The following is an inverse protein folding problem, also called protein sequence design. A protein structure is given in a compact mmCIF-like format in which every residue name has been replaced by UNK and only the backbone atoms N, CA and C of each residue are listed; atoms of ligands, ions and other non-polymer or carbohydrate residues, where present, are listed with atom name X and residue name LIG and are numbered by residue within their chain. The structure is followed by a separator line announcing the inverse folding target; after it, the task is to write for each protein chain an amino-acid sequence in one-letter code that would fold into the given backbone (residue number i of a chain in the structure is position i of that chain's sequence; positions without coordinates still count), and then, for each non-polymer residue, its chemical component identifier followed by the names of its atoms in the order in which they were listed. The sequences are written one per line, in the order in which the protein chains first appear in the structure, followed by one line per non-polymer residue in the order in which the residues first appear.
data_IF_953096285375
#
_entry.id   IF_953096285375
#
_cell.length_a   1.000
_cell.length_b   1.000
_cell.length_c   1.000
_cell.angle_alpha   90.00
_cell.angle_beta   90.00
_cell.angle_gamma   90.00
#
_symmetry.space_group_name_H-M   'P 1'
#
loop_
_entity.id
_entity.type
_entity.pdbx_description
1 polymer ?
#
# COMPACT_ATOMS: atom_id res chain seq x y z
N UNK A 1 10.76 11.75 -18.75
CA UNK A 1 8.94 11.29 -18.45
C UNK A 1 7.89 12.36 -19.32
N UNK A 2 6.84 11.26 -19.72
CA UNK A 2 5.91 11.92 -20.70
C UNK A 2 5.21 12.94 -19.71
N UNK A 3 4.43 13.81 -20.43
CA UNK A 3 3.08 14.33 -18.95
C UNK A 3 2.09 13.62 -19.01
N UNK A 4 2.46 12.47 -19.74
CA UNK A 4 1.09 11.48 -19.62
C UNK A 4 1.22 10.52 -18.02
N UNK A 5 2.72 10.05 -18.32
CA UNK A 5 2.77 9.13 -17.18
C UNK A 5 3.32 9.93 -15.80
N UNK A 6 3.21 11.30 -15.59
CA UNK A 6 3.97 12.45 -14.45
C UNK A 6 2.40 11.78 -13.86
N UNK A 7 1.19 12.37 -14.91
CA UNK A 7 -0.11 12.88 -14.50
C UNK A 7 -0.48 11.34 -13.78
N UNK A 8 -0.37 10.28 -14.71
CA UNK A 8 -0.73 9.15 -14.49
C UNK A 8 -0.27 8.84 -13.13
N UNK A 9 1.09 8.53 -12.79
CA UNK A 9 1.47 8.19 -11.70
C UNK A 9 1.06 9.19 -10.40
N UNK A 10 1.45 10.73 -10.37
CA UNK A 10 0.45 11.23 -9.42
C UNK A 10 -0.96 11.37 -8.95
N UNK A 11 -1.35 10.65 -9.87
CA UNK A 11 -3.46 10.78 -9.31
C UNK A 11 -3.07 9.20 -8.57
N UNK A 12 -2.23 7.86 -9.22
CA UNK A 12 -2.15 6.97 -8.27
C UNK A 12 -1.88 7.07 -6.99
N UNK A 13 -0.58 7.91 -6.65
CA UNK A 13 -0.32 8.44 -5.59
C UNK A 13 -1.05 8.83 -4.96
N UNK A 14 -2.07 9.71 -5.48
CA UNK A 14 -3.06 10.83 -4.70
C UNK A 14 -4.01 9.07 -3.91
N UNK A 15 -4.27 8.82 -5.08
CA UNK A 15 -5.31 7.34 -4.46
C UNK A 15 -5.05 6.44 -3.62
N UNK A 16 -3.76 6.37 -3.31
CA UNK A 16 -2.94 5.40 -2.13
C UNK A 16 -3.27 6.25 -0.69
N UNK A 17 -2.68 7.91 -0.82
CA UNK A 17 -3.34 8.32 0.00
C UNK A 17 -4.47 8.57 0.38
N UNK A 18 -5.45 8.56 -0.18
CA UNK A 18 -7.03 9.02 -0.02
C UNK A 18 -7.00 7.60 0.63
N UNK A 19 -6.82 6.81 0.03
CA UNK A 19 -7.26 4.94 0.95
C UNK A 19 -7.02 4.64 2.42
N UNK A 20 -5.88 5.40 2.33
CA UNK A 20 -5.53 5.82 3.56
C UNK A 20 -6.59 6.25 4.40
N UNK A 21 -6.78 7.91 4.43
CA UNK A 21 -7.72 8.98 4.60
C UNK A 21 -9.16 7.88 5.05
N UNK A 22 -9.72 7.62 3.92
CA UNK A 22 -10.95 6.91 3.83
C UNK A 22 -11.52 5.69 4.78
N UNK A 23 -9.93 4.91 5.14
CA UNK A 23 -10.12 3.60 5.51
C UNK A 23 -9.99 4.58 7.36
N UNK A 24 -9.34 4.96 7.74
CA UNK A 24 -8.83 5.67 8.82
C UNK A 24 -10.51 6.39 9.74
N UNK A 25 -10.96 7.17 8.50
CA UNK A 25 -12.20 8.04 8.83
C UNK A 25 -13.22 7.02 8.74
N UNK A 26 -13.29 5.96 8.26
CA UNK A 26 -14.60 5.18 8.28
C UNK A 26 -14.34 4.24 9.35
N UNK A 27 -13.34 4.10 9.88
CA UNK A 27 -13.15 3.03 10.86
C UNK A 27 -13.15 3.78 12.51
N UNK A 28 -12.51 4.75 12.37
CA UNK A 28 -12.52 5.42 13.94
C UNK A 28 -13.51 6.44 13.79
N UNK A 29 -14.34 6.71 13.08
CA UNK A 29 -15.60 7.34 13.62
C UNK A 29 -16.68 6.62 13.30
N UNK A 30 -16.81 4.89 13.82
CA UNK A 30 -17.40 3.79 14.14
C UNK A 30 -18.66 3.87 12.35
N UNK A 31 -18.38 4.21 11.95
CA UNK A 31 -19.58 4.83 10.88
C UNK A 31 -19.68 3.29 10.24
N UNK A 32 -18.64 2.26 10.24
CA UNK A 32 -18.34 1.10 9.74
C UNK A 32 -17.00 0.36 10.42
N UNK A 33 -17.24 -0.92 10.60
CA UNK A 33 -16.17 -1.94 11.64
C UNK A 33 -15.06 -2.43 10.41
N UNK A 34 -13.95 -2.58 10.95
CA UNK A 34 -12.97 -3.04 9.52
C UNK A 34 -12.95 -4.26 8.63
N UNK A 35 -13.71 -4.81 9.28
CA UNK A 35 -14.04 -6.48 8.48
C UNK A 35 -15.19 -6.11 7.07
N UNK A 36 -16.10 -5.11 7.66
CA UNK A 36 -17.29 -4.40 6.73
C UNK A 36 -16.37 -3.63 5.57
N UNK A 37 -15.62 -2.92 6.35
CA UNK A 37 -14.40 -1.91 5.61
C UNK A 37 -13.99 -2.86 4.10
N UNK A 38 -13.04 -3.89 4.83
CA UNK A 38 -12.43 -4.63 4.31
C UNK A 38 -13.13 -5.68 2.79
N UNK A 39 -14.26 -5.90 3.34
CA UNK A 39 -14.77 -6.86 2.25
C UNK A 39 -15.49 -6.31 1.44
N UNK A 40 -16.56 -5.11 1.82
CA UNK A 40 -17.07 -4.18 0.57
C UNK A 40 -15.78 -3.55 0.00
N UNK A 41 -14.70 -3.20 0.15
CA UNK A 41 -13.74 -2.34 -0.66
C UNK A 41 -13.25 -3.22 -1.37
N UNK A 42 -13.00 -4.72 -1.00
CA UNK A 42 -12.17 -5.61 -2.14
C UNK A 42 -13.72 -5.88 -3.36
N UNK A 43 -14.52 -6.12 -2.53
CA UNK A 43 -15.41 -6.56 -3.42
C UNK A 43 -16.20 -5.24 -4.56
N UNK A 44 -16.31 -4.51 -4.49
CA UNK A 44 -16.53 -3.34 -4.93
C UNK A 44 -15.75 -2.84 -6.00
N UNK A 45 -14.45 -2.65 -5.79
CA UNK A 45 -13.07 -2.85 -6.22
C UNK A 45 -13.03 -4.09 -7.44
N UNK A 46 -13.53 -5.68 -6.82
CA UNK A 46 -13.37 -6.44 -8.11
C UNK A 46 -14.04 -6.67 -8.90
N UNK A 47 -15.93 -6.05 -8.62
CA UNK A 47 -17.15 -5.77 -9.46
C UNK A 47 -16.61 -4.42 -10.49
N UNK A 48 -16.22 -3.50 -10.33
CA UNK A 48 -15.48 -1.96 -11.35
C UNK A 48 -14.74 -2.42 -11.99
N UNK A 49 -13.48 -3.43 -11.55
CA UNK A 49 -12.66 -3.60 -12.82
C UNK A 49 -13.19 -4.85 -13.29
N UNK A 50 -14.25 -5.32 -12.55
CA UNK A 50 -14.46 -7.05 -13.92
C UNK A 50 -15.41 -6.17 -14.96
N UNK A 51 -16.60 -5.19 -14.56
CA UNK A 51 -17.15 -4.25 -15.49
C UNK A 51 -16.39 -3.54 -16.34
N UNK A 52 -15.47 -2.69 -15.84
CA UNK A 52 -14.14 -2.09 -17.39
C UNK A 52 -13.38 -3.37 -18.22
N UNK A 53 -13.45 -4.43 -17.10
CA UNK A 53 -12.44 -5.66 -18.30
C UNK A 53 -13.69 -5.72 -19.56
N UNK A 54 -14.77 -5.84 -19.01
CA UNK A 54 -16.02 -6.86 -19.95
C UNK A 54 -16.39 -5.16 -20.78
N UNK A 55 -16.10 -4.17 -20.78
CA UNK A 55 -16.49 -2.90 -21.41
C UNK A 55 -15.37 -2.52 -22.55
N UNK A 56 -13.93 -2.64 -22.19
CA UNK A 56 -13.00 -2.28 -22.71
C UNK A 56 -11.72 -3.47 -23.38
N UNK A 57 -12.00 -4.76 -22.95
CA UNK A 57 -11.43 -5.79 -23.29
C UNK A 57 -11.89 -7.15 -24.39
N UNK A 58 -11.54 -7.40 -25.27
CA UNK A 58 -12.11 -8.58 -25.78
C UNK A 58 -11.31 -9.89 -24.90
N UNK A 59 -10.53 -9.38 -24.14
CA UNK A 59 -9.38 -10.55 -23.53
C UNK A 59 -10.45 -11.73 -22.07
N UNK A 60 -10.05 -12.52 -22.17
CA UNK A 60 -10.71 -13.43 -21.04
C UNK A 60 -10.18 -13.16 -20.04
N UNK A 61 -11.14 -13.29 -18.83
CA UNK A 61 -10.30 -13.29 -17.68
C UNK A 61 -9.78 -14.37 -17.39
N UNK A 62 -8.49 -14.54 -17.32
CA UNK A 62 -7.52 -15.49 -16.82
C UNK A 62 -6.86 -15.73 -15.69
N UNK A 63 -6.88 -17.20 -14.86
CA UNK A 63 -6.42 -17.20 -13.96
C UNK A 63 -5.09 -17.84 -13.58
N UNK A 64 -3.94 -17.41 -13.17
CA UNK A 64 -3.04 -17.93 -13.87
C UNK A 64 -2.22 -18.29 -11.82
N UNK A 65 -0.93 -18.68 -11.80
CA UNK A 65 -0.67 -19.06 -10.45
C UNK A 65 0.11 -17.57 -9.99
N UNK A 66 0.53 -16.74 -11.33
CA UNK A 66 0.93 -15.44 -10.71
C UNK A 66 0.01 -14.58 -9.84
N UNK A 67 -1.25 -14.90 -10.84
CA UNK A 67 -2.33 -13.79 -9.89
C UNK A 67 -2.82 -14.57 -8.76
N UNK A 68 -2.84 -15.85 -8.31
CA UNK A 68 -3.09 -16.31 -7.15
C UNK A 68 -2.39 -15.78 -6.06
N UNK A 69 -1.18 -16.04 -6.36
CA UNK A 69 -0.13 -15.33 -5.20
C UNK A 69 -0.32 -13.41 -5.05
N UNK A 70 -0.42 -13.11 -6.37
CA UNK A 70 -1.08 -11.69 -6.22
C UNK A 70 -2.29 -11.81 -5.27
N UNK A 71 -2.91 -12.53 -5.58
CA UNK A 71 -4.69 -12.37 -4.30
C UNK A 71 -4.21 -12.68 -3.49
N UNK A 72 -3.50 -13.60 -2.90
CA UNK A 72 -2.52 -14.11 -1.07
C UNK A 72 -2.46 -12.60 -1.15
N UNK A 73 -1.21 -12.25 -1.43
CA UNK A 73 -0.71 -10.80 -1.51
C UNK A 73 -1.62 -9.69 -0.99
N UNK A 74 -2.87 -9.35 -1.97
CA UNK A 74 -3.71 -8.61 -1.94
C UNK A 74 -4.42 -8.24 -0.62
N UNK A 75 -4.46 -9.81 -0.30
CA UNK A 75 -6.01 -9.95 1.17
C UNK A 75 -5.01 -9.85 2.14
N UNK A 76 -3.83 -10.13 2.37
CA UNK A 76 -2.88 -10.25 3.12
C UNK A 76 -2.82 -8.60 3.36
N UNK A 77 -2.67 -7.77 2.31
CA UNK A 77 -2.43 -6.00 2.60
C UNK A 77 -3.42 -5.72 3.08
N UNK A 78 -5.31 -5.98 2.66
CA UNK A 78 -6.74 -5.08 2.63
C UNK A 78 -6.78 -5.77 4.34
N UNK A 79 -6.39 -6.90 4.25
CA UNK A 79 -6.85 -7.24 6.21
C UNK A 79 -5.72 -6.96 6.80
N UNK A 80 -5.14 -6.77 6.67
CA UNK A 80 -4.09 -5.90 7.92
C UNK A 80 -4.09 -4.56 8.09
N UNK A 81 -4.12 -4.03 6.59
CA UNK A 81 -4.34 -2.45 6.46
C UNK A 81 -5.78 -1.98 7.34
N UNK A 82 -6.70 -2.63 6.85
CA UNK A 82 -7.89 -2.38 7.27
C UNK A 82 -8.34 -2.34 8.86
N UNK A 83 -7.83 -3.09 9.55
CA UNK A 83 -7.50 -3.55 10.65
C UNK A 83 -6.30 -2.89 11.88
N UNK A 84 -5.68 -2.58 11.01
CA UNK A 84 -4.53 -1.40 11.73
C UNK A 84 -5.09 -0.03 11.62
N UNK A 85 -5.64 0.53 11.14
CA UNK A 85 -6.45 2.00 11.06
C UNK A 85 -7.29 2.16 12.32
N UNK A 86 -7.74 0.55 12.48
CA UNK A 86 -8.34 1.04 14.28
C UNK A 86 -7.63 1.14 14.82
N UNK A 87 -6.25 1.68 14.72
CA UNK A 87 -5.80 1.66 15.94
C UNK A 87 -4.40 2.84 15.46
N UNK A 88 -4.46 2.97 14.16
CA UNK A 88 -3.43 4.11 14.06
C UNK A 88 -3.59 4.89 13.06
N UNK A 89 -3.29 6.32 13.35
CA UNK A 89 -3.38 7.53 12.42
C UNK A 89 -3.04 6.99 10.95
N UNK A 90 -3.63 7.97 10.05
CA UNK A 90 -3.47 7.69 8.75
C UNK A 90 -2.11 8.16 8.11
N UNK A 91 -1.58 9.20 8.86
CA UNK A 91 -0.12 9.24 8.57
C UNK A 91 1.06 8.38 9.01
N UNK A 92 0.71 8.02 10.51
CA UNK A 92 1.12 6.55 11.01
C UNK A 92 1.21 5.53 10.01
N UNK A 93 0.23 5.13 10.53
CA UNK A 93 -0.30 3.81 9.23
C UNK A 93 0.61 3.66 7.66
N UNK A 94 0.54 4.89 6.87
CA UNK A 94 1.43 5.03 5.81
C UNK A 94 2.75 4.89 5.64
N UNK A 95 3.14 5.54 7.05
CA UNK A 95 4.44 5.60 7.16
C UNK A 95 4.95 4.34 7.03
N UNK A 96 4.68 3.72 8.40
CA UNK A 96 4.97 1.99 8.28
C UNK A 96 4.74 1.31 7.41
N UNK A 97 3.60 1.18 6.96
CA UNK A 97 3.43 0.54 5.48
C UNK A 97 4.22 0.95 4.54
N UNK A 98 4.48 2.19 3.56
CA UNK A 98 5.61 2.25 2.85
C UNK A 98 6.73 2.53 3.36
N UNK A 99 7.45 2.57 4.53
CA UNK A 99 8.88 1.69 5.00
C UNK A 99 9.04 0.57 4.77
N UNK A 100 7.83 -0.34 5.27
CA UNK A 100 8.06 -1.86 5.39
C UNK A 100 7.99 -2.25 4.08
N UNK A 101 7.20 -1.86 2.75
CA UNK A 101 7.31 -2.04 1.03
C UNK A 101 8.96 -1.58 1.07
N UNK A 102 9.10 -0.80 1.00
CA UNK A 102 10.61 -0.47 0.42
C UNK A 102 11.50 -1.31 1.39
N UNK A 103 11.91 -1.66 2.60
CA UNK A 103 12.77 -2.69 3.07
C UNK A 103 11.84 -3.43 2.40
N UNK A 104 11.24 -4.33 2.51
CA UNK A 104 10.76 -5.79 1.45
C UNK A 104 11.32 -5.69 0.24
N UNK A 105 10.95 -5.15 -0.71
CA UNK A 105 11.59 -4.73 -1.59
C UNK A 105 13.02 -4.79 -2.25
N UNK A 106 13.37 -4.23 -1.02
CA UNK A 106 14.90 -4.32 -1.03
C UNK A 106 15.57 -4.96 -0.63
N UNK A 107 15.32 -5.82 0.39
CA UNK A 107 15.31 -7.39 0.77
C UNK A 107 15.70 -8.40 0.06
N UNK A 108 14.44 -8.22 -1.28
CA UNK A 108 13.95 -9.06 -2.02
C UNK A 108 15.30 -9.06 -3.12
N UNK A 109 15.21 -7.32 -3.34
CA UNK A 109 16.48 -7.20 -4.24
C UNK A 109 17.87 -7.86 -4.28
N UNK A 110 17.86 -7.73 -2.71
CA UNK A 110 19.30 -7.84 -2.39
C UNK A 110 19.72 -9.91 -2.05
N UNK A 111 18.45 -10.12 -1.83
CA UNK A 111 18.54 -11.90 -1.71
C UNK A 111 18.46 -12.14 -2.82
N UNK A 112 17.90 -11.96 -4.19
CA UNK A 112 17.67 -12.57 -5.62
C UNK A 112 18.08 -11.79 -6.38
N UNK A 113 18.59 -10.83 -6.56
CA UNK A 113 19.27 -9.71 -7.33
C UNK A 113 21.23 -9.40 -7.11
N UNK A 114 21.26 -8.61 -7.71
CA UNK A 114 23.30 -7.95 -7.04
C UNK A 114 22.98 -7.70 -5.53
N UNK A 115 24.23 -8.02 -5.18
CA UNK A 115 24.49 -7.38 -3.67
C UNK A 115 24.37 -5.94 -3.43
N UNK A 116 23.95 -5.70 -2.58
CA UNK A 116 23.97 -4.42 -2.13
C UNK A 116 24.91 -3.55 -1.56
N UNK A 117 25.10 -2.19 -2.01
CA UNK A 117 26.13 -1.62 -1.33
C UNK A 117 26.15 -1.05 -0.52
N UNK A 118 27.27 -1.06 0.44
CA UNK A 118 27.50 -0.27 1.59
C UNK A 118 26.98 1.30 2.12
N UNK A 119 26.53 1.60 1.05
CA UNK A 119 25.25 3.06 0.83
C UNK A 119 23.82 2.60 1.32
N UNK A 120 23.51 1.39 0.44
CA UNK A 120 22.26 1.06 0.24
C UNK A 120 21.77 0.39 1.77
N UNK A 121 22.99 -0.28 2.20
CA UNK A 121 22.73 -0.65 3.72
C UNK A 121 22.78 0.26 4.63
N UNK A 122 23.48 1.08 4.49
CA UNK A 122 23.49 2.27 5.09
C UNK A 122 22.12 3.04 4.81
N UNK A 123 21.61 3.46 3.98
CA UNK A 123 20.34 4.01 3.86
C UNK A 123 18.92 3.64 4.11
N UNK A 124 19.33 1.98 3.74
CA UNK A 124 18.38 1.21 4.68
C UNK A 124 18.01 1.35 6.14
N UNK A 125 19.19 1.13 7.03
CA UNK A 125 19.36 1.40 8.35
C UNK A 125 18.96 2.68 8.71
N UNK A 126 19.31 3.97 8.07
CA UNK A 126 18.50 5.23 8.82
C UNK A 126 17.19 4.67 8.53
N UNK A 127 16.69 4.26 7.82
CA UNK A 127 15.25 3.83 7.25
C UNK A 127 14.69 3.47 8.51
N UNK A 128 15.36 2.27 9.10
CA UNK A 128 14.71 1.39 9.87
C UNK A 128 14.74 2.02 11.28
N UNK A 129 15.83 2.83 11.66
CA UNK A 129 16.10 3.77 13.02
C UNK A 129 15.11 4.75 12.42
N UNK A 130 14.19 5.64 11.70
CA UNK A 130 13.34 6.09 11.62
C UNK A 130 12.01 5.74 11.84
N UNK A 131 11.75 4.63 11.56
CA UNK A 131 10.10 3.63 12.09
C UNK A 131 10.37 3.22 13.07
N UNK A 132 11.96 3.15 13.56
CA UNK A 132 12.07 2.96 15.73
C UNK A 132 11.60 4.29 15.96
N UNK A 133 11.75 5.05 15.39
CA UNK A 133 11.28 6.33 16.18
C UNK A 133 10.05 6.81 16.01
N UNK A 134 9.22 6.59 15.07
CA UNK A 134 8.13 6.54 14.50
C UNK A 134 6.89 5.46 15.37
N UNK A 135 7.89 4.79 16.11
CA UNK A 135 7.24 3.93 16.88
C UNK A 135 7.17 3.65 18.71
N UNK A 136 8.15 4.77 18.67
CA UNK A 136 8.86 5.18 19.96
C UNK A 136 7.84 5.57 20.74
N UNK A 137 7.49 4.78 22.21
CA UNK A 137 6.22 5.15 23.40
C UNK A 137 6.75 6.67 23.90
N UNK A 138 7.11 7.67 23.05
CA UNK A 138 7.20 9.08 23.60
C UNK A 138 5.73 9.69 24.77
N UNK A 139 4.63 9.23 23.81
CA UNK A 139 3.82 10.33 24.68
C UNK A 139 2.24 8.90 24.89
N UNK A 140 2.51 7.92 25.04
CA UNK A 140 1.69 6.84 25.19
C UNK A 140 0.96 6.93 24.34
N UNK A 141 0.82 7.38 22.48
CA UNK A 141 -0.36 7.45 21.68
C UNK A 141 -0.65 5.98 21.26
N UNK A 142 0.93 4.88 21.28
CA UNK A 142 0.44 3.63 20.16
C UNK A 142 0.43 3.03 22.01
N UNK A 143 -0.85 2.86 22.17
CA UNK A 143 -1.93 1.99 22.93
C UNK A 143 -2.20 0.52 22.42
N UNK A 144 -1.88 -0.01 21.21
CA UNK A 144 -1.87 -0.80 21.03
C UNK A 144 -0.67 -1.45 19.74
N UNK A 145 -0.12 -2.24 20.12
CA UNK A 145 0.96 -2.73 18.81
C UNK A 145 0.37 -4.06 18.41
N UNK A 146 -0.07 -4.53 18.71
CA UNK A 146 -0.84 -4.91 17.27
C UNK A 146 -1.51 -4.65 16.29
N UNK A 147 -2.25 -2.95 16.06
CA UNK A 147 -2.09 -2.41 14.79
C UNK A 147 -0.72 -2.29 14.05
N UNK A 148 0.29 -1.99 14.69
CA UNK A 148 1.54 -2.17 14.03
C UNK A 148 2.45 -3.02 13.39
N UNK A 149 1.80 -4.25 13.93
CA UNK A 149 2.61 -5.56 13.54
C UNK A 149 1.44 -5.94 11.99
N UNK A 150 0.01 -5.66 12.13
CA UNK A 150 -1.02 -5.63 11.34
C UNK A 150 -0.81 -4.67 9.98
N UNK A 151 -0.05 -3.78 10.27
CA UNK A 151 0.79 -2.60 9.08
C UNK A 151 2.03 -3.02 8.18
N UNK A 152 2.68 -3.64 9.46
CA UNK A 152 3.86 -4.50 8.85
C UNK A 152 3.40 -5.68 8.07
N UNK A 153 2.61 -6.56 8.45
CA UNK A 153 1.85 -7.47 7.39
C UNK A 153 1.54 -7.09 6.30
N UNK A 154 0.57 -6.08 6.35
CA UNK A 154 -0.15 -5.20 4.96
C UNK A 154 1.45 -4.82 4.40
N UNK A 155 2.36 -3.95 4.40
CA UNK A 155 3.46 -3.31 3.93
C UNK A 155 3.75 -5.06 3.21
N UNK A 156 4.22 -5.95 4.05
CA UNK A 156 5.03 -7.12 2.45
C UNK A 156 4.02 -7.64 2.08
N UNK A 157 2.63 -7.46 2.05
CA UNK A 157 1.79 -8.07 1.33
C UNK A 157 1.69 -7.11 0.13
N UNK A 158 2.17 -5.52 0.26
CA UNK A 158 1.77 -4.64 -0.96
C UNK A 158 3.50 -4.77 -1.86
N UNK A 159 4.12 -5.26 -1.02
CA UNK A 159 5.48 -5.46 -1.76
C UNK A 159 5.74 -6.55 -2.37
N UNK A 160 5.09 -7.66 -2.02
CA UNK A 160 4.81 -9.12 -2.81
C UNK A 160 3.56 -8.72 -4.24
N UNK A 161 2.38 -8.31 -3.36
CA UNK A 161 1.46 -7.76 -4.73
C UNK A 161 2.46 -6.70 -5.68
N UNK A 162 3.56 -5.63 -5.16
CA UNK A 162 3.66 -5.17 -6.56
C UNK A 162 4.81 -5.52 -7.10
N UNK A 163 5.68 -6.36 -6.67
CA UNK A 163 6.81 -7.70 -7.46
C UNK A 163 6.24 -8.41 -8.34
N UNK A 164 4.90 -8.65 -7.72
CA UNK A 164 4.43 -10.04 -8.89
C UNK A 164 3.50 -8.84 -10.21
N UNK A 165 3.04 -7.98 -9.88
CA UNK A 165 2.93 -6.81 -10.55
C UNK A 165 3.63 -6.26 -11.41
N UNK A 166 4.77 -6.10 -11.45
CA UNK A 166 5.87 -6.07 -12.41
C UNK A 166 6.06 -6.62 -13.47
N UNK A 167 5.41 -7.86 -13.36
CA UNK A 167 5.54 -9.17 -14.70
C UNK A 167 4.21 -8.92 -15.14
N UNK A 168 3.23 -8.04 -15.08
CA UNK A 168 1.85 -8.45 -15.64
C UNK A 168 2.04 -8.01 -16.89
N UNK A 169 1.39 -9.10 -17.76
CA UNK A 169 1.52 -8.81 -19.20
C UNK A 169 0.06 -7.44 -19.41
N UNK A 170 -0.82 -7.43 -18.93
CA UNK A 170 -1.89 -6.94 -18.88
C UNK A 170 -2.43 -6.52 -17.54
N UNK A 171 -2.41 -5.39 -17.21
CA UNK A 171 -2.62 -4.84 -15.90
C UNK A 171 -4.24 -4.79 -15.78
N UNK A 172 -4.72 -4.45 -16.51
CA UNK A 172 -6.45 -4.58 -16.19
C UNK A 172 -6.68 -6.26 -15.98
N UNK A 173 -6.44 -7.03 -16.90
CA UNK A 173 -6.74 -8.66 -16.47
C UNK A 173 -6.02 -9.36 -15.25
N UNK A 174 -4.57 -8.46 -15.26
CA UNK A 174 -3.98 -9.14 -13.68
C UNK A 174 -4.87 -8.70 -12.41
N UNK A 175 -5.22 -7.13 -12.69
CA UNK A 175 -6.03 -6.39 -11.00
C UNK A 175 -7.10 -6.56 -10.90
N UNK A 176 -8.17 -7.43 -12.49
CA UNK A 176 -9.11 -7.83 -11.85
C UNK A 176 -9.39 -9.21 -11.63
N UNK A 177 -8.58 -10.51 -11.86
CA UNK A 177 -8.13 -11.18 -11.44
C UNK A 177 -8.04 -11.44 -10.07
N UNK A 178 -6.90 -10.87 -9.60
CA UNK A 178 -6.17 -10.52 -8.26
C UNK A 178 -7.47 -10.11 -7.48
N UNK A 179 -8.43 -8.67 -7.40
CA UNK A 179 -9.63 -8.33 -6.74
C UNK A 179 -10.37 -9.79 -6.73
N UNK A 180 -10.70 -10.31 -7.87
CA UNK A 180 -12.13 -11.34 -7.66
C UNK A 180 -11.54 -13.03 -7.08
N UNK A 181 -9.76 -13.07 -7.09
CA UNK A 181 -9.19 -13.96 -6.15
C UNK A 181 -9.46 -13.99 -5.18
N UNK A 182 -9.19 -12.11 -4.66
CA UNK A 182 -8.86 -11.67 -3.24
C UNK A 182 -10.25 -11.51 -2.49
N UNK A 183 -11.24 -11.42 -3.52
CA UNK A 183 -12.84 -11.38 -2.42
C UNK A 183 -13.48 -12.18 -1.82
N UNK A 184 -13.28 -14.13 -2.26
CA UNK A 184 -13.79 -14.47 -1.07
C UNK A 184 -12.64 -15.04 -0.06
N UNK A 185 -11.22 -14.98 -0.17
CA UNK A 185 -10.37 -15.06 1.13
C UNK A 185 -10.40 -14.32 2.08
N UNK A 186 -10.99 -12.47 1.70
CA UNK A 186 -11.27 -11.39 2.60
C UNK A 186 -12.07 -11.81 3.43
N UNK A 187 -13.67 -12.29 2.31
CA UNK A 187 -14.95 -12.43 2.99
C UNK A 187 -14.79 -13.78 4.09
N UNK A 188 -14.00 -14.97 3.75
CA UNK A 188 -13.48 -16.26 4.75
C UNK A 188 -13.58 -15.23 5.61
N UNK A 189 -12.30 -14.97 5.58
CA UNK A 189 -11.78 -14.61 7.05
C UNK A 189 -12.22 -13.92 7.87
N UNK A 190 -13.04 -12.56 7.36
CA UNK A 190 -14.17 -12.05 8.58
C UNK A 190 -15.79 -12.49 8.84
N UNK A 191 -15.66 -13.52 8.21
CA UNK A 191 -17.15 -14.74 8.42
C UNK A 191 -17.52 -14.66 10.03
N UNK A 192 -16.84 -14.49 10.92
CA UNK A 192 -16.91 -14.77 12.11
C UNK A 192 -17.00 -13.20 12.83
N UNK A 193 -16.43 -12.36 12.19
CA UNK A 193 -16.51 -11.23 13.38
C UNK A 193 -18.15 -10.11 12.93
N UNK A 194 -17.97 -9.53 14.37
CA UNK A 194 -18.78 -8.40 14.24
C UNK A 194 -18.76 -7.82 12.96
N UNK A 195 -20.31 -7.54 12.44
CA UNK A 195 -20.57 -6.98 11.15
C UNK A 195 -21.55 -5.56 11.85
N UNK A 196 -20.83 -4.51 11.61
CA UNK A 196 -21.29 -3.23 11.60
C UNK A 196 -21.14 -2.53 10.32
N UNK A 197 -21.94 -1.60 9.97
CA UNK A 197 -22.38 -0.86 8.81
C UNK A 197 -23.39 0.15 8.68
N UNK A 198 -23.10 1.27 8.54
CA UNK A 198 -24.22 2.37 8.35
C UNK A 198 -24.14 2.48 6.68
N UNK A 199 -25.24 3.49 6.44
CA UNK A 199 -25.05 3.92 4.95
C UNK A 199 -23.94 4.71 4.33
N UNK A 200 -23.55 5.82 4.78
CA UNK A 200 -22.59 6.67 4.96
C UNK A 200 -21.18 5.36 4.77
N UNK A 201 -21.26 4.50 5.97
CA UNK A 201 -19.65 3.82 6.10
C UNK A 201 -19.23 2.82 4.56
N UNK A 202 -20.52 2.61 4.05
CA UNK A 202 -21.01 1.56 3.13
C UNK A 202 -20.92 2.52 1.74
N UNK A 203 -21.01 3.85 1.65
CA UNK A 203 -20.46 4.38 0.07
C UNK A 203 -18.60 4.95 0.66
N UNK A 204 -18.30 5.21 1.74
CA UNK A 204 -16.94 5.31 1.97
C UNK A 204 -16.04 4.28 1.38
N UNK A 205 -17.03 3.00 1.73
CA UNK A 205 -15.99 1.80 1.62
C UNK A 205 -16.05 1.32 0.00
N UNK A 206 -17.47 1.61 -0.78
CA UNK A 206 -17.33 1.87 -2.01
C UNK A 206 -16.46 2.31 -3.12
N UNK A 207 -16.55 3.86 -2.28
CA UNK A 207 -15.44 4.77 -3.16
C UNK A 207 -13.76 3.97 -3.20
N UNK A 208 -13.92 3.30 -1.54
CA UNK A 208 -12.68 3.21 -1.56
C UNK A 208 -12.32 1.83 -2.11
N UNK A 209 -12.99 0.98 -2.62
CA UNK A 209 -12.65 -0.24 -3.07
C UNK A 209 -12.55 0.21 -4.45
N UNK A 210 -14.02 0.57 -5.38
CA UNK A 210 -14.04 1.08 -6.37
C UNK A 210 -13.05 1.79 -7.51
N UNK A 211 -12.67 3.49 -6.53
CA UNK A 211 -12.13 4.55 -6.96
C UNK A 211 -10.46 4.13 -6.50
N UNK A 212 -10.26 4.51 -5.43
CA UNK A 212 -8.60 4.03 -4.79
C UNK A 212 -8.39 2.96 -4.80
N UNK A 213 -9.05 1.81 -5.09
CA UNK A 213 -8.08 0.91 -4.82
C UNK A 213 -8.29 0.07 -6.11
N UNK A 214 -9.66 -0.35 -6.57
CA UNK A 214 -9.61 -0.81 -7.82
C UNK A 214 -9.19 0.12 -9.40
N UNK A 215 -9.52 1.35 -8.87
CA UNK A 215 -8.38 1.99 -10.37
C UNK A 215 -7.69 2.50 -10.13
N UNK A 216 -6.78 2.50 -9.23
CA UNK A 216 -5.65 3.23 -8.31
C UNK A 216 -4.94 2.17 -8.62
N UNK A 217 -5.22 0.67 -7.83
CA UNK A 217 -3.96 -0.33 -8.62
C UNK A 217 -3.79 -0.87 -10.14
N UNK A 218 -5.24 -0.73 -10.42
CA UNK A 218 -4.79 -0.52 -12.14
C UNK A 218 -4.32 0.07 -12.62
N UNK A 219 -4.20 1.71 -12.24
CA UNK A 219 -3.82 2.29 -12.50
C UNK A 219 -1.55 2.25 -12.35
N UNK A 220 -1.44 1.84 -11.24
CA UNK A 220 -0.16 1.32 -10.53
C UNK A 220 0.44 0.38 -11.48
N UNK A 221 -0.24 -0.68 -11.64
CA UNK A 221 0.01 -1.49 -12.71
C UNK A 221 0.70 -1.27 -14.09
N UNK A 222 -0.24 -0.25 -14.35
CA UNK A 222 -0.13 0.54 -16.14
C UNK A 222 1.33 1.33 -16.15
N UNK A 223 1.31 2.02 -14.92
CA UNK A 223 2.82 3.09 -14.70
C UNK A 223 3.81 2.15 -14.56
N UNK A 224 3.69 1.31 -13.54
CA UNK A 224 5.07 0.49 -12.91
C UNK A 224 5.94 -0.34 -14.20
N UNK A 225 5.51 -1.03 -15.09
CA UNK A 225 6.87 -0.70 -16.18
C UNK A 225 6.98 -0.21 -16.93
N UNK A 226 6.56 1.53 -16.87
CA UNK A 226 7.40 2.48 -17.47
C UNK A 226 8.23 3.23 -16.45
N UNK A 227 8.08 2.77 -15.45
CA UNK A 227 9.26 3.64 -14.38
C UNK A 227 10.63 2.57 -14.50
N UNK A 228 11.55 3.28 -14.35
CA UNK A 228 13.10 2.85 -13.73
C UNK A 228 12.60 2.48 -11.86
N UNK A 229 13.23 1.44 -11.93
CA UNK A 229 12.73 0.52 -9.88
C UNK A 229 13.25 1.72 -9.17
N UNK A 230 14.14 2.86 -9.23
CA UNK A 230 14.33 3.50 -8.35
C UNK A 230 13.26 5.10 -8.58
N UNK A 231 12.55 5.17 -9.96
CA UNK A 231 11.79 6.46 -9.60
C UNK A 231 10.78 5.70 -9.25
N UNK A 232 10.18 4.41 -9.61
CA UNK A 232 8.68 3.98 -8.86
C UNK A 232 8.72 3.62 -7.09
N UNK A 233 9.93 3.45 -6.83
CA UNK A 233 10.01 3.47 -4.99
C UNK A 233 10.35 4.80 -4.90
N UNK A 234 10.97 6.06 -5.31
CA UNK A 234 10.63 7.23 -4.89
C UNK A 234 9.44 7.90 -4.61
N UNK A 235 8.72 7.73 -6.47
CA UNK A 235 7.02 8.09 -5.73
C UNK A 235 6.21 7.44 -4.73
N UNK A 236 6.71 6.50 -4.32
CA UNK A 236 5.46 6.06 -3.30
C UNK A 236 6.08 6.61 -2.01
N UNK A 237 7.18 7.42 -1.92
CA UNK A 237 7.53 8.01 -0.87
C UNK A 237 6.87 9.29 -0.45
N UNK A 238 5.67 9.97 -1.61
CA UNK A 238 5.30 11.25 -1.69
C UNK A 238 4.14 10.16 -0.89
N UNK A 239 3.18 9.26 -0.66
CA UNK A 239 1.89 9.18 -0.29
C UNK A 239 1.57 8.99 1.28
N UNK A 240 3.20 8.68 2.11
CA UNK A 240 3.34 8.92 3.78
C UNK A 240 2.88 10.33 4.20
N UNK A 241 3.84 11.09 3.21
CA UNK A 241 3.76 12.83 3.16
C UNK A 241 2.23 13.57 2.86
N UNK A 242 1.41 12.78 1.78
CA UNK A 242 0.42 13.05 1.61
C UNK A 242 -0.41 13.33 2.74
N UNK A 243 -1.03 11.55 3.24
CA UNK A 243 -1.39 11.15 4.05
C UNK A 243 -1.53 11.86 5.65
N UNK A 244 -0.06 12.15 5.60
CA UNK A 244 0.13 12.82 6.92
C UNK A 244 -0.47 14.10 7.27
N UNK A 245 -0.27 15.07 5.49
CA UNK A 245 -0.64 16.27 5.32
C UNK A 245 -2.26 15.82 5.65
N UNK A 246 -3.17 15.25 4.41
CA UNK A 246 -4.16 15.36 4.74
C UNK A 246 -5.24 14.33 6.11
N UNK A 247 -4.18 13.87 6.91
CA UNK A 247 -4.62 13.14 8.20
C UNK A 247 -4.52 14.08 9.38
N UNK A 248 -3.85 15.36 8.94
CA UNK A 248 -3.66 16.79 10.20
C UNK A 248 -4.93 17.34 9.89
N UNK A 249 -5.16 18.24 8.52
CA UNK A 249 -6.21 18.35 7.82
C UNK A 249 -7.71 18.16 8.30
N UNK A 250 -7.52 16.83 7.47
CA UNK A 250 -9.13 16.03 7.48
C UNK A 250 -9.71 15.45 9.04
N UNK A 251 -8.91 14.81 9.78
CA UNK A 251 -9.08 14.22 10.85
C UNK A 251 -8.25 14.17 11.98
N UNK A 252 -8.38 15.66 12.32
CA UNK A 252 -8.00 16.49 13.54
C UNK A 252 -6.33 15.66 13.81
N UNK A 253 -5.39 14.90 13.03
CA UNK A 253 -4.30 14.08 13.89
C UNK A 253 -3.49 15.15 14.12
N UNK A 254 -2.20 14.72 15.43
CA UNK A 254 -1.31 15.82 15.78
C UNK A 254 -0.12 15.32 14.66
N UNK A 255 0.59 16.33 14.23
CA UNK A 255 1.59 16.03 13.71
C UNK A 255 2.62 16.81 14.13
N UNK A 256 3.12 15.40 15.36
CA UNK A 256 4.44 16.01 16.39
C UNK A 256 5.79 15.86 15.86
N UNK A 257 6.76 16.55 16.34
CA UNK A 257 8.32 16.75 16.32
C UNK A 257 8.82 15.23 16.07
N UNK A 258 8.08 14.23 16.82
CA UNK A 258 8.55 12.97 16.58
C UNK A 258 8.45 12.17 15.12
N UNK A 259 6.89 12.60 14.53
CA UNK A 259 6.22 12.33 13.25
C UNK A 259 7.67 12.97 12.42
N UNK A 260 7.73 14.22 12.17
CA UNK A 260 8.26 15.19 11.32
C UNK A 260 9.72 14.47 11.35
N UNK A 261 10.86 13.91 12.54
CA UNK A 261 12.23 13.43 12.62
C UNK A 261 11.82 12.02 11.66
N UNK A 262 10.61 11.29 12.12
CA UNK A 262 10.24 9.91 11.78
C UNK A 262 10.45 10.20 10.00
N UNK A 263 9.82 10.94 9.51
CA UNK A 263 9.38 11.18 8.14
C UNK A 263 10.90 11.51 7.45
N UNK A 264 11.47 12.52 8.01
CA UNK A 264 12.73 12.64 7.21
C UNK A 264 13.94 11.24 7.24
N UNK A 265 13.67 10.97 8.28
CA UNK A 265 14.83 9.36 8.33
C UNK A 265 14.24 8.25 7.57
N UNK A 266 12.55 8.25 7.37
CA UNK A 266 12.03 6.80 6.67
C UNK A 266 12.98 7.36 5.49
N UNK A 267 12.45 9.02 4.58
CA UNK A 267 12.36 9.26 3.49
C UNK A 267 13.56 9.07 3.00
N UNK A 268 14.71 10.22 3.86
CA UNK A 268 16.06 10.29 3.25
C UNK A 268 16.85 8.96 3.49
N UNK A 269 16.67 8.05 4.58
CA UNK A 269 17.03 6.76 4.05
C UNK A 269 17.16 6.01 3.11
N UNK A 270 15.57 5.95 2.58
CA UNK A 270 15.06 5.11 1.88
C UNK A 270 15.64 5.73 0.27
N UNK A 271 15.55 7.14 0.27
CA UNK A 271 16.25 8.00 -0.53
C UNK A 271 17.91 7.70 -0.98
N UNK A 272 18.41 7.91 -0.08
CA UNK A 272 19.89 7.27 -0.28
C UNK A 272 20.05 6.01 -1.05
N UNK A 273 19.24 4.68 -0.23
CA UNK A 273 19.66 3.23 -0.48
C UNK A 273 18.96 3.18 -2.34
N UNK A 274 18.41 4.27 -2.70
CA UNK A 274 17.71 4.11 -4.16
C UNK A 274 18.76 4.64 -5.15
N UNK A 275 19.22 5.61 -4.22
CA UNK A 275 20.17 6.59 -5.41
C UNK A 275 21.31 6.10 -5.45
N UNK A 276 21.83 4.90 -4.83
CA UNK A 276 23.26 4.22 -4.78
C UNK A 276 23.45 3.70 -5.77
N UNK A 277 24.59 3.93 -6.34
CA UNK A 277 24.99 3.30 -7.83
C UNK A 277 25.13 1.32 -7.28
N UNK A 278 24.35 0.39 -8.18
CA UNK A 278 24.26 -0.77 -8.60
C UNK A 278 25.87 -0.86 -8.76
N UNK A 279 26.86 -2.20 -7.46
CA UNK A 279 27.78 -2.36 -7.74
C UNK A 279 27.37 -3.64 -8.74
N UNK A 280 28.04 -3.35 -10.31
CA UNK A 280 28.21 -4.20 -11.50
C UNK A 280 29.07 -5.62 -10.45
N UNK A 281 28.79 -6.85 -10.20
CA UNK A 281 29.46 -7.92 -9.81
C UNK A 281 30.14 -8.57 -10.90
N UNK A 282 30.93 -8.20 -11.39
CA UNK A 282 31.92 -8.40 -12.73
C UNK A 282 31.97 -10.27 -12.57
N UNK A 283 31.27 -11.10 -12.88
CA UNK A 283 31.77 -12.69 -12.91
C UNK A 283 32.55 -12.33 -13.85
N UNK A 284 33.93 -12.80 -13.00
CA UNK A 284 34.90 -13.38 -13.76
C UNK A 284 35.24 -15.34 -13.35
#
# INVERSE_FOLDING_TARGET
MSMRLIFMTSLTMIAFAVNSILNRLAVDSEIIDPSSFAMVRVSSGALVLWVILNVKSSEPLTFEKAQFLGALSLAAYIIGFSLAYATLDAGLGALILFGTVQISIFSWSALWGTRPSMLQICGAGIAFIGLLIALWPADNKISNMSGVWLMIIAGIGWACYTIIGKTAKDPLVTTTATFVMATPIVTVFFLNGEIFMTQFGVIVAIFSGAVTSGFGYMLWYSVLPQLKSVTASVVQLSVPIIAIVAGSLLLDEAVTGTIIISVFLVLGGILIAIISPKIKVDHR
#
